data_IF_197483290857
#
_entry.id   IF_197483290857
#
_cell.length_a   1.000
_cell.length_b   1.000
_cell.length_c   1.000
_cell.angle_alpha   90.00
_cell.angle_beta   90.00
_cell.angle_gamma   90.00
#
_symmetry.space_group_name_H-M   'P 1'
#
loop_
_entity.id
_entity.type
_entity.pdbx_description
1 polymer ?
#
# COMPACT_ATOMS: atom_id res chain seq x y z
N UNK A 1 -9.36 -16.08 49.54
CA UNK A 1 -7.85 -15.68 48.78
C UNK A 1 -8.71 -16.16 47.39
N UNK A 2 -8.47 -14.85 46.16
CA UNK A 2 -8.82 -15.69 44.75
C UNK A 2 -7.55 -16.37 44.27
N UNK A 3 -7.93 -17.76 44.24
CA UNK A 3 -7.19 -18.42 43.09
C UNK A 3 -6.31 -18.01 41.87
N UNK A 4 -5.43 -17.69 41.75
CA UNK A 4 -4.46 -17.00 40.35
C UNK A 4 -4.61 -18.28 39.64
N UNK A 5 -5.69 -18.16 38.57
CA UNK A 5 -5.63 -18.94 37.35
C UNK A 5 -4.25 -18.29 36.52
N UNK A 6 -2.99 -19.01 36.30
CA UNK A 6 -2.37 -18.93 35.52
C UNK A 6 -2.80 -19.38 33.76
N UNK A 7 -3.76 -18.94 33.69
CA UNK A 7 -4.51 -18.92 32.17
C UNK A 7 -4.18 -18.23 31.21
N UNK A 8 -4.54 -18.50 30.13
CA UNK A 8 -4.70 -18.24 28.97
C UNK A 8 -5.15 -16.53 28.96
N UNK A 9 -4.35 -15.58 29.04
CA UNK A 9 -4.55 -13.95 29.02
C UNK A 9 -4.58 -13.31 27.76
N UNK A 10 -4.75 -13.71 27.01
CA UNK A 10 -5.04 -13.57 25.01
C UNK A 10 -6.32 -14.15 24.50
N UNK A 11 -7.05 -13.39 23.40
CA UNK A 11 -8.00 -13.83 22.73
C UNK A 11 -6.97 -14.21 21.12
N UNK A 12 -7.19 -15.24 20.76
CA UNK A 12 -6.58 -15.93 19.28
C UNK A 12 -7.49 -16.23 18.45
N UNK A 13 -7.17 -15.65 17.40
CA UNK A 13 -8.36 -15.79 16.16
C UNK A 13 -7.28 -16.79 15.67
N UNK A 14 -7.91 -18.10 15.13
CA UNK A 14 -7.53 -18.84 14.23
C UNK A 14 -8.51 -19.40 13.48
N UNK A 15 -7.74 -19.48 12.03
CA UNK A 15 -8.69 -20.14 10.84
C UNK A 15 -7.93 -21.89 10.78
N UNK A 16 -8.92 -22.70 10.98
CA UNK A 16 -8.40 -24.31 10.26
C UNK A 16 -8.22 -24.31 9.12
N UNK A 17 -7.31 -23.87 8.59
CA UNK A 17 -7.57 -24.87 7.10
C UNK A 17 -6.55 -26.34 7.17
N UNK A 18 -6.72 -27.54 6.73
CA UNK A 18 -6.45 -28.36 7.09
C UNK A 18 -5.01 -28.87 7.96
N UNK A 19 -4.79 -29.11 8.90
CA UNK A 19 -3.80 -29.72 9.21
C UNK A 19 -2.94 -28.58 10.09
N UNK A 20 -2.39 -27.11 10.26
CA UNK A 20 -1.81 -26.31 11.46
C UNK A 20 -2.78 -25.46 11.56
N UNK A 21 -2.87 -25.21 12.97
CA UNK A 21 -3.84 -24.01 14.19
C UNK A 21 -2.51 -22.85 13.84
N UNK A 22 -3.01 -22.38 12.67
CA UNK A 22 -1.86 -20.70 12.26
C UNK A 22 -2.89 -20.11 13.17
N UNK A 23 -2.22 -18.86 13.97
CA UNK A 23 -3.11 -18.16 14.62
C UNK A 23 -2.82 -16.70 13.43
N UNK A 24 -3.97 -16.25 12.99
CA UNK A 24 -4.59 -15.34 11.93
C UNK A 24 -4.16 -14.02 12.34
N UNK A 25 -4.77 -13.92 14.26
CA UNK A 25 -4.32 -12.67 15.22
C UNK A 25 -4.68 -12.86 16.23
N UNK A 26 -3.83 -11.94 17.44
CA UNK A 26 -4.03 -11.77 19.04
C UNK A 26 -4.25 -10.77 19.27
N UNK A 27 -5.46 -10.55 20.02
CA UNK A 27 -5.17 -9.99 20.61
C UNK A 27 -4.91 -10.11 22.29
N UNK A 28 -3.63 -9.78 22.15
CA UNK A 28 -2.91 -9.59 23.80
C UNK A 28 -2.86 -9.19 25.27
N UNK A 29 -2.76 -9.73 26.25
CA UNK A 29 -2.87 -9.45 27.76
C UNK A 29 -2.80 -7.30 27.66
N UNK A 30 -2.03 -7.14 26.68
CA UNK A 30 -1.20 -5.59 27.03
C UNK A 30 -2.33 -4.89 26.19
N UNK A 31 -3.79 -5.56 25.31
CA UNK A 31 -4.46 -4.78 24.56
C UNK A 31 -3.90 -4.49 23.30
N UNK A 32 -2.86 -5.23 22.31
CA UNK A 32 -2.16 -5.46 21.28
C UNK A 32 -2.89 -6.33 20.43
N UNK A 33 -3.23 -5.35 19.61
CA UNK A 33 -4.16 -6.74 18.46
C UNK A 33 -2.85 -6.69 17.26
N UNK A 34 -2.45 -7.90 17.30
CA UNK A 34 -1.19 -7.97 16.32
C UNK A 34 -1.70 -9.37 15.24
N UNK A 35 -0.71 -9.37 14.52
CA UNK A 35 -0.35 -10.79 13.83
C UNK A 35 -0.30 -11.94 14.35
N UNK A 36 -0.67 -13.00 14.17
CA UNK A 36 0.10 -14.46 14.38
C UNK A 36 1.12 -14.99 14.56
N UNK A 37 1.91 -14.27 13.48
CA UNK A 37 2.94 -14.43 13.54
C UNK A 37 3.68 -13.01 12.62
N UNK A 38 5.09 -12.57 13.08
CA UNK A 38 6.00 -12.15 12.42
C UNK A 38 5.81 -11.83 11.03
N UNK A 39 5.78 -10.49 10.70
CA UNK A 39 5.79 -10.69 8.88
C UNK A 39 5.15 -11.51 8.18
N UNK A 40 4.00 -12.36 8.16
CA UNK A 40 3.03 -13.41 7.65
C UNK A 40 1.67 -12.78 7.59
N UNK A 41 0.89 -11.98 8.08
CA UNK A 41 -0.50 -11.67 7.92
C UNK A 41 -0.52 -10.31 7.31
N UNK A 42 -1.42 -9.76 6.33
CA UNK A 42 -1.90 -8.10 5.81
C UNK A 42 -2.96 -7.75 6.63
N UNK A 43 -2.70 -6.30 6.69
CA UNK A 43 -3.88 -6.16 7.43
C UNK A 43 -5.43 -5.62 5.65
N UNK A 44 -6.38 -6.28 5.64
CA UNK A 44 -6.95 -5.83 4.48
C UNK A 44 -6.49 -6.82 3.59
N UNK A 45 -6.79 -6.94 2.21
CA UNK A 45 -6.75 -7.50 0.79
C UNK A 45 -7.20 -6.30 0.07
N UNK A 46 -6.98 -6.55 -0.91
CA UNK A 46 -7.36 -5.87 -2.16
C UNK A 46 -8.42 -5.68 -2.41
N UNK A 47 -9.68 -7.01 -2.33
CA UNK A 47 -11.10 -6.77 -2.15
C UNK A 47 -11.55 -6.34 -0.90
N UNK A 48 -10.82 -6.42 0.02
CA UNK A 48 -11.46 -5.93 1.22
C UNK A 48 -10.57 -4.70 2.14
N UNK A 49 -10.54 -3.83 1.53
CA UNK A 49 -9.95 -2.39 2.34
C UNK A 49 -10.52 -1.98 3.26
N UNK A 50 -9.62 -1.44 4.39
CA UNK A 50 -10.33 -0.57 5.25
C UNK A 50 -10.33 0.81 4.48
N UNK A 51 -12.05 1.68 4.99
CA UNK A 51 -11.69 2.76 4.64
C UNK A 51 -11.20 3.73 5.06
N UNK A 52 -10.83 4.04 6.65
CA UNK A 52 -10.57 4.90 7.70
C UNK A 52 -9.38 4.05 8.51
N UNK A 53 -8.18 4.48 8.80
CA UNK A 53 -7.32 4.14 9.56
C UNK A 53 -7.27 5.49 10.57
N UNK A 54 -7.68 5.40 12.05
CA UNK A 54 -7.63 6.47 13.30
C UNK A 54 -6.74 5.84 13.95
N UNK A 55 -5.60 6.91 13.61
CA UNK A 55 -4.29 6.41 14.67
C UNK A 55 -3.73 8.01 15.50
N UNK A 56 -3.53 7.67 16.47
CA UNK A 56 -2.83 9.24 17.24
C UNK A 56 -1.37 9.91 16.60
N UNK A 57 -0.84 8.69 16.25
CA UNK A 57 0.97 8.43 15.61
C UNK A 57 0.63 7.83 14.24
N UNK A 58 2.35 8.12 13.38
CA UNK A 58 1.54 7.40 12.16
C UNK A 58 2.04 5.91 12.60
N UNK A 59 2.39 5.52 10.86
CA UNK A 59 2.50 3.88 11.07
C UNK A 59 4.13 4.02 10.98
N UNK A 60 5.17 3.30 11.94
CA UNK A 60 5.96 2.52 12.32
C UNK A 60 6.70 1.65 11.23
N UNK A 61 7.50 1.81 10.42
CA UNK A 61 7.74 0.66 9.30
C UNK A 61 9.28 0.26 9.74
N UNK A 62 9.16 -0.60 9.87
CA UNK A 62 10.63 -1.51 9.74
C UNK A 62 11.50 -1.20 8.56
N UNK A 63 12.95 -0.34 9.29
CA UNK A 63 14.09 0.25 7.80
C UNK A 63 15.22 0.20 9.10
N UNK A 64 15.86 -1.47 9.22
CA UNK A 64 17.26 -1.41 10.41
C UNK A 64 17.94 -1.80 8.75
N UNK A 65 18.94 -1.18 8.99
CA UNK A 65 20.19 -1.30 7.78
C UNK A 65 20.37 -2.76 8.22
N UNK A 66 20.51 -3.78 9.09
CA UNK A 66 20.85 -4.90 8.79
C UNK A 66 20.11 -6.03 7.75
N UNK A 67 18.55 -5.42 7.36
CA UNK A 67 17.59 -6.06 6.52
C UNK A 67 17.64 -5.42 5.10
N UNK A 68 18.81 -4.92 4.99
CA UNK A 68 18.72 -4.21 3.55
C UNK A 68 19.74 -4.44 2.98
N UNK A 69 19.59 -4.75 1.97
CA UNK A 69 21.06 -4.49 0.78
C UNK A 69 20.79 -3.16 -0.08
N UNK A 70 21.90 -2.11 0.73
CA UNK A 70 21.73 -1.05 -0.09
C UNK A 70 22.10 -1.24 -1.50
N UNK A 71 21.25 0.05 -2.35
CA UNK A 71 21.59 -0.12 -3.81
C UNK A 71 22.01 1.15 -4.29
N UNK A 72 22.44 2.30 -3.64
CA UNK A 72 22.49 3.54 -3.84
C UNK A 72 21.45 4.59 -3.85
N UNK A 73 21.77 5.80 -4.39
CA UNK A 73 20.31 6.99 -5.14
C UNK A 73 19.89 6.08 -6.52
N UNK A 74 18.69 7.30 -6.91
CA UNK A 74 17.96 6.76 -7.89
C UNK A 74 19.22 7.56 -8.87
N UNK A 75 19.06 7.19 -9.90
CA UNK A 75 19.03 6.92 -10.97
C UNK A 75 19.23 8.18 -12.31
N UNK A 76 19.60 8.46 -13.39
CA UNK A 76 18.82 9.72 -14.03
C UNK A 76 17.98 9.49 -14.75
N UNK A 77 17.19 8.38 -15.32
CA UNK A 77 15.95 8.59 -15.42
C UNK A 77 14.94 8.47 -14.13
N UNK A 78 15.36 7.70 -13.04
CA UNK A 78 14.32 7.85 -12.13
C UNK A 78 14.03 9.25 -11.47
N UNK A 79 15.37 9.69 -11.57
CA UNK A 79 14.70 11.53 -11.09
C UNK A 79 13.78 12.19 -12.51
N UNK A 80 14.00 12.05 -13.60
CA UNK A 80 13.46 12.49 -14.37
C UNK A 80 11.76 11.76 -14.17
N UNK A 81 11.69 10.94 -14.11
CA UNK A 81 10.37 10.10 -13.41
C UNK A 81 9.91 10.75 -12.86
N UNK A 82 10.50 10.94 -11.56
CA UNK A 82 10.03 11.16 -10.06
C UNK A 82 9.81 13.06 -10.38
N UNK A 83 10.25 13.68 -11.52
CA UNK A 83 10.45 15.17 -11.46
C UNK A 83 8.66 15.39 -12.21
N UNK A 84 8.68 14.29 -13.42
CA UNK A 84 7.53 14.04 -13.84
C UNK A 84 6.29 13.48 -13.90
N UNK A 85 6.11 12.64 -12.41
CA UNK A 85 5.26 12.50 -11.41
C UNK A 85 4.93 13.90 -10.73
N UNK A 86 5.55 14.21 -9.92
CA UNK A 86 5.23 15.46 -9.30
C UNK A 86 4.70 16.51 -10.18
N UNK A 87 5.07 17.25 -11.07
CA UNK A 87 3.73 17.60 -12.13
C UNK A 87 3.10 17.74 -12.67
N UNK A 88 2.29 15.80 -12.41
CA UNK A 88 1.27 15.75 -12.63
C UNK A 88 0.28 15.40 -11.53
N UNK A 89 0.81 15.53 -10.35
CA UNK A 89 -0.46 15.83 -8.97
C UNK A 89 -1.25 16.90 -8.54
N UNK A 90 -2.51 16.41 -8.39
CA UNK A 90 -3.74 16.61 -8.30
C UNK A 90 -4.98 16.30 -7.63
N UNK A 91 -5.88 17.27 -8.02
CA UNK A 91 -7.02 17.07 -6.75
C UNK A 91 -8.07 16.05 -7.57
N UNK A 92 -8.34 15.03 -6.91
CA UNK A 92 -9.89 14.30 -7.08
C UNK A 92 -10.70 14.12 -6.20
N UNK A 93 -11.71 13.22 -6.96
CA UNK A 93 -12.47 12.73 -6.07
C UNK A 93 -13.06 11.66 -6.02
N UNK A 94 -13.55 10.90 -4.86
CA UNK A 94 -14.30 9.42 -5.62
C UNK A 94 -15.55 9.29 -6.01
N UNK A 95 -15.59 8.85 -7.25
CA UNK A 95 -16.90 8.47 -8.09
C UNK A 95 -18.35 8.13 -7.28
N UNK A 96 -17.87 7.73 -6.23
CA UNK A 96 -19.03 6.91 -5.48
C UNK A 96 -19.36 8.04 -4.40
N UNK A 97 -18.61 8.87 -4.39
CA UNK A 97 -18.59 9.98 -3.13
C UNK A 97 -19.34 11.24 -4.06
N UNK A 98 -18.94 11.18 -4.93
CA UNK A 98 -19.71 11.96 -5.92
C UNK A 98 -21.55 11.65 -6.38
N UNK A 99 -21.67 10.14 -6.80
CA UNK A 99 -22.80 10.13 -7.01
C UNK A 99 -23.75 10.25 -5.92
N UNK A 100 -23.23 9.49 -4.01
CA UNK A 100 -23.64 9.51 -3.28
C UNK A 100 -24.21 10.93 -2.85
N UNK A 101 -23.53 12.02 -2.68
CA UNK A 101 -23.19 13.63 -1.96
C UNK A 101 -23.92 14.30 -2.89
N UNK A 102 -23.02 14.11 -4.03
CA UNK A 102 -23.15 15.40 -5.22
C UNK A 102 -21.60 15.87 -5.55
N UNK A 103 -21.11 16.58 -6.43
CA UNK A 103 -19.90 16.69 -6.77
C UNK A 103 -19.35 18.05 -5.97
N UNK A 104 -20.62 18.74 -5.04
CA UNK A 104 -20.18 20.39 -4.39
C UNK A 104 -19.61 19.77 -2.72
N UNK A 105 -20.41 18.40 -2.41
CA UNK A 105 -20.30 17.96 -0.91
C UNK A 105 -19.22 16.90 -0.83
N UNK A 106 -18.95 16.28 -2.19
CA UNK A 106 -17.59 15.12 -2.58
C UNK A 106 -16.34 15.85 -1.95
N UNK A 107 -15.83 15.48 -0.57
CA UNK A 107 -14.35 15.99 0.00
C UNK A 107 -13.03 15.79 -1.48
N UNK A 108 -12.91 16.68 -1.85
CA UNK A 108 -11.45 16.91 -2.26
C UNK A 108 -10.48 15.95 -1.72
N UNK A 109 -9.80 15.30 -2.46
CA UNK A 109 -7.90 14.40 -2.16
C UNK A 109 -7.16 15.13 -3.22
N UNK A 110 -6.10 14.91 -2.60
CA UNK A 110 -5.00 15.16 -3.39
C UNK A 110 -3.80 14.23 -3.62
N UNK A 111 -3.21 13.86 -4.68
CA UNK A 111 -2.33 12.62 -4.81
C UNK A 111 -2.23 12.86 -6.34
N UNK A 112 -1.97 11.22 -7.17
CA UNK A 112 -1.52 10.55 -8.06
C UNK A 112 -2.75 9.92 -8.53
N UNK A 113 -2.57 9.57 -9.57
CA UNK A 113 -3.33 8.18 -10.47
C UNK A 113 -2.34 6.79 -10.63
N UNK A 114 -2.37 5.89 -10.12
CA UNK A 114 -1.64 5.00 -10.32
C UNK A 114 -1.11 4.86 -11.96
N UNK A 115 -2.09 4.94 -12.32
CA UNK A 115 -1.61 4.21 -13.74
C UNK A 115 -1.04 5.29 -14.96
N UNK A 116 -1.36 6.82 -14.26
CA UNK A 116 -0.11 7.94 -15.09
C UNK A 116 1.15 7.50 -14.14
N UNK A 117 1.55 7.29 -13.25
CA UNK A 117 2.32 6.87 -12.73
C UNK A 117 3.11 6.05 -13.18
N UNK A 118 2.73 4.59 -13.48
CA UNK A 118 2.74 3.83 -14.63
C UNK A 118 3.67 4.24 -15.71
N UNK A 119 2.57 4.78 -16.62
CA UNK A 119 2.62 5.45 -18.39
C UNK A 119 4.39 6.48 -17.82
N UNK A 120 4.06 7.19 -17.22
CA UNK A 120 5.48 7.97 -16.55
C UNK A 120 6.90 7.20 -16.60
N UNK A 121 6.47 6.33 -15.64
CA UNK A 121 7.96 5.42 -15.29
C UNK A 121 7.96 4.52 -16.77
N UNK A 122 7.05 3.78 -17.36
CA UNK A 122 7.33 3.32 -18.87
C UNK A 122 7.72 4.28 -19.76
N UNK A 123 7.19 5.27 -19.95
CA UNK A 123 8.27 6.51 -20.84
C UNK A 123 9.47 6.20 -20.55
N UNK A 124 10.05 6.72 -19.56
CA UNK A 124 11.79 6.32 -19.03
C UNK A 124 11.98 5.17 -19.20
N UNK A 125 11.64 4.27 -19.61
CA UNK A 125 12.26 2.82 -19.52
C UNK A 125 12.36 2.13 -18.30
N UNK A 126 11.41 2.44 -17.59
CA UNK A 126 11.85 1.81 -15.86
C UNK A 126 11.23 0.51 -15.31
N UNK A 127 9.80 0.52 -16.38
CA UNK A 127 9.09 -0.54 -16.36
C UNK A 127 8.13 -0.65 -17.60
N UNK A 128 8.16 -1.80 -18.35
CA UNK A 128 6.56 -2.15 -19.20
C UNK A 128 5.56 -1.25 -18.90
N UNK A 129 5.00 -0.80 -20.05
CA UNK A 129 3.63 -0.25 -20.51
C UNK A 129 2.32 -1.13 -19.80
N UNK A 130 1.41 -0.70 -19.55
CA UNK A 130 0.50 -1.37 -19.26
C UNK A 130 -0.13 -1.82 -20.66
N UNK A 131 -0.08 -3.33 -20.69
CA UNK A 131 -0.81 -3.91 -21.90
C UNK A 131 -2.12 -3.55 -21.89
N UNK A 132 -2.37 -4.42 -23.60
CA UNK A 132 -3.95 -4.06 -24.23
C UNK A 132 -5.42 -4.74 -23.52
N UNK A 133 -4.18 -5.59 -22.79
CA UNK A 133 -5.45 -6.12 -21.90
C UNK A 133 -5.59 -5.54 -20.26
N UNK A 134 -5.21 -4.45 -20.31
CA UNK A 134 -5.39 -3.07 -18.60
C UNK A 134 -4.20 -3.71 -17.76
N UNK A 135 -3.25 -4.59 -18.29
CA UNK A 135 -2.37 -4.98 -16.66
C UNK A 135 -1.06 -4.62 -17.11
N UNK A 136 -0.83 -4.21 -15.89
CA UNK A 136 1.37 -4.05 -15.60
C UNK A 136 1.55 -4.95 -16.27
N UNK A 137 3.08 -4.97 -16.57
CA UNK A 137 4.03 -5.84 -16.51
C UNK A 137 4.59 -6.23 -14.93
N UNK A 138 5.63 -6.53 -14.89
CA UNK A 138 6.16 -7.11 -13.42
C UNK A 138 7.37 -5.60 -13.36
N UNK A 139 7.16 -5.18 -12.43
CA UNK A 139 7.70 -4.36 -11.87
C UNK A 139 8.82 -4.19 -10.64
N UNK A 140 10.39 -3.77 -10.75
CA UNK A 140 11.12 -3.59 -9.50
C UNK A 140 10.97 -2.62 -8.71
N UNK A 141 9.85 -1.55 -8.90
CA UNK A 141 9.49 -0.39 -7.83
C UNK A 141 8.05 -1.01 -6.52
N UNK A 142 8.46 -1.24 -5.72
CA UNK A 142 7.51 -1.60 -4.65
C UNK A 142 6.18 -0.17 -4.78
N UNK A 143 6.55 0.80 -4.78
CA UNK A 143 5.70 1.63 -4.98
C UNK A 143 4.55 1.70 -5.82
N UNK A 144 4.60 1.20 -7.44
CA UNK A 144 3.53 0.82 -8.26
C UNK A 144 3.17 -0.60 -7.46
N UNK A 145 2.08 -1.18 -7.23
CA UNK A 145 1.19 -2.11 -7.13
C UNK A 145 0.27 -2.59 -8.22
N UNK A 146 -0.60 -3.48 -8.25
CA UNK A 146 -1.20 -4.03 -8.80
C UNK A 146 -1.74 -5.62 -7.99
N UNK A 147 -3.01 -5.46 -7.72
CA UNK A 147 -3.56 -6.94 -7.38
C UNK A 147 -4.98 -7.25 -8.37
N UNK A 148 -4.69 -8.66 -8.60
CA UNK A 148 -6.15 -8.79 -9.35
C UNK A 148 -6.71 -10.51 -8.30
N UNK A 149 -8.01 -10.08 -8.43
CA UNK A 149 -9.26 -11.15 -7.21
C UNK A 149 -10.14 -11.72 -7.92
N UNK A 150 -10.46 -12.51 -7.71
CA UNK A 150 -11.64 -13.52 -8.45
C UNK A 150 -12.96 -12.89 -6.77
N UNK A 151 -13.96 -13.04 -7.47
CA UNK A 151 -14.62 -12.82 -5.88
C UNK A 151 -15.63 -13.98 -6.09
N UNK A 152 -17.02 -14.03 -5.26
CA UNK A 152 -17.79 -14.88 -4.71
C UNK A 152 -18.35 -15.57 -5.70
N UNK A 153 -18.98 -14.68 -6.74
CA UNK A 153 -19.64 -15.32 -8.24
C UNK A 153 -19.19 -15.37 -9.03
N UNK A 154 -17.36 -15.07 -9.39
CA UNK A 154 -16.42 -15.92 -10.24
C UNK A 154 -16.27 -14.39 -11.11
N UNK A 155 -16.26 -13.06 -10.88
CA UNK A 155 -16.21 -12.32 -11.63
C UNK A 155 -14.99 -12.02 -11.14
N UNK A 156 -14.14 -11.63 -12.04
CA UNK A 156 -12.29 -10.73 -12.21
C UNK A 156 -12.18 -9.37 -12.03
N UNK A 157 -11.93 -9.34 -11.00
CA UNK A 157 -11.42 -7.67 -10.55
C UNK A 157 -10.31 -7.29 -10.53
N UNK A 158 -9.91 -6.18 -10.45
CA UNK A 158 -8.24 -6.07 -10.46
C UNK A 158 -7.71 -4.46 -9.94
N UNK A 159 -7.12 -3.57 -9.50
CA UNK A 159 -6.97 -2.97 -8.83
C UNK A 159 -5.54 -2.06 -8.86
N UNK A 160 -5.16 -0.95 -9.38
CA UNK A 160 -3.89 -0.09 -9.45
C UNK A 160 -3.60 0.18 -7.87
N UNK A 161 -2.94 0.43 -7.10
CA UNK A 161 -2.30 0.82 -6.04
C UNK A 161 -1.05 1.64 -5.82
N UNK A 162 -1.12 2.78 -4.94
CA UNK A 162 0.43 2.97 -4.87
C UNK A 162 0.81 2.77 -2.79
N UNK A 163 2.12 3.01 -3.03
CA UNK A 163 2.30 2.98 -1.88
C UNK A 163 3.18 4.67 -1.38
N UNK A 164 2.04 5.02 -0.88
CA UNK A 164 2.46 6.67 -0.73
C UNK A 164 3.28 7.18 -0.49
N UNK A 165 3.67 6.43 0.57
CA UNK A 165 5.44 6.96 1.57
C UNK A 165 6.40 6.76 0.91
N UNK A 166 6.56 5.62 0.07
CA UNK A 166 6.83 4.86 -0.72
C UNK A 166 7.42 6.36 -1.88
N UNK A 167 6.43 6.00 -2.72
CA UNK A 167 5.76 7.79 -3.80
C UNK A 167 6.61 8.84 -3.20
N UNK A 168 6.52 9.28 -2.11
CA UNK A 168 7.00 10.55 -1.56
C UNK A 168 8.12 10.78 -1.18
N UNK A 169 9.07 9.78 -0.92
CA UNK A 169 10.56 10.47 -0.74
C UNK A 169 10.99 9.78 -2.06
N UNK A 170 10.31 9.00 -3.07
CA UNK A 170 10.76 9.20 -5.00
C UNK A 170 10.70 10.85 -5.32
N UNK A 171 9.94 11.36 -4.67
CA UNK A 171 8.97 12.35 -5.48
C UNK A 171 10.17 13.49 -4.72
N UNK A 172 10.29 12.96 -3.61
CA UNK A 172 11.62 14.60 -3.20
C UNK A 172 12.94 14.22 -3.25
N UNK A 173 13.17 13.25 -3.71
CA UNK A 173 14.76 12.92 -4.49
C UNK A 173 14.51 14.00 -6.00
N UNK A 174 13.56 13.34 -6.66
CA UNK A 174 13.75 14.05 -8.14
C UNK A 174 13.45 15.42 -7.90
N UNK A 175 12.77 16.40 -6.73
CA UNK A 175 12.77 17.37 -6.94
C UNK A 175 14.17 18.36 -6.32
N UNK A 176 14.63 17.99 -5.63
CA UNK A 176 16.06 17.83 -4.99
C UNK A 176 16.99 17.88 -5.65
N UNK A 177 17.39 16.64 -6.83
CA UNK A 177 18.06 16.89 -7.53
C UNK A 177 17.84 17.89 -8.56
N UNK A 178 16.44 18.24 -9.04
CA UNK A 178 16.34 19.80 -10.26
C UNK A 178 16.38 21.14 -9.17
N UNK A 179 16.39 20.80 -7.94
CA UNK A 179 16.81 22.07 -7.14
C UNK A 179 18.09 22.53 -7.39
N UNK A 180 19.03 21.58 -7.51
CA UNK A 180 20.30 21.88 -7.59
C UNK A 180 21.28 21.70 -8.85
N UNK A 181 20.22 21.87 -9.83
CA UNK A 181 20.81 22.34 -11.75
C UNK A 181 20.64 23.34 -11.98
#
# INVERSE_FOLDING_TARGET
>A
MPVGHGGQTDLKFSVSNAGLLDKAAVLDNAGRFRPGADNAQTLGLSGFRWSTVYAATGTINTSDAREKRWQGGASAAELRAAQRIAGVLGFFQWEDAIAAKGADDARRHFGVRAQHVWAVMADEGLVDAIGADGRPGRTPYAFLCFDRWQDADGDWHDRFGVRSDQLALFLIAGLVAGAAA
#
